data_IF_038049841161
#
_entry.id   IF_038049841161
#
_cell.length_a   1.000
_cell.length_b   1.000
_cell.length_c   1.000
_cell.angle_alpha   90.00
_cell.angle_beta   90.00
_cell.angle_gamma   90.00
#
_symmetry.space_group_name_H-M   'P 1'
#
loop_
_entity.id
_entity.type
_entity.pdbx_description
1 polymer ?
#
# COMPACT_ATOMS: atom_id res chain seq x y z
N UNK A 1 11.76 -2.13 18.31
CA UNK A 1 10.86 -0.50 18.66
C UNK A 1 10.13 -0.80 20.02
N UNK A 2 10.22 0.35 20.85
CA UNK A 2 8.96 0.56 21.92
C UNK A 2 8.22 -0.27 21.61
N UNK A 3 6.94 -0.67 22.20
CA UNK A 3 5.91 -1.22 22.13
C UNK A 3 4.95 0.07 22.65
N UNK A 4 4.14 0.84 21.69
CA UNK A 4 3.63 2.07 21.99
C UNK A 4 1.97 1.22 22.72
N UNK A 5 1.83 1.84 24.03
CA UNK A 5 0.63 1.74 24.05
C UNK A 5 -0.58 2.19 24.78
N UNK A 6 -2.23 2.49 24.59
CA UNK A 6 -2.68 3.82 24.52
C UNK A 6 -3.84 2.77 25.89
N UNK A 7 -3.77 3.97 26.50
CA UNK A 7 -4.57 3.79 27.75
C UNK A 7 -6.27 4.38 27.20
N UNK A 8 -6.84 3.59 26.46
CA UNK A 8 -8.29 3.64 25.90
C UNK A 8 -9.29 4.43 27.12
N UNK A 9 -8.93 4.17 28.32
CA UNK A 9 -9.65 4.80 29.56
C UNK A 9 -10.03 5.92 30.00
N UNK A 10 -8.35 6.66 28.88
CA UNK A 10 -8.83 8.27 29.10
C UNK A 10 -9.32 9.28 28.35
N UNK A 11 -10.05 10.34 28.97
CA UNK A 11 -11.65 10.56 28.50
C UNK A 11 -11.26 11.19 26.93
N UNK A 12 -10.32 11.34 26.87
CA UNK A 12 -9.69 12.37 25.66
C UNK A 12 -10.29 10.81 24.45
N UNK A 13 -10.43 9.56 24.64
CA UNK A 13 -10.30 8.79 23.70
C UNK A 13 -12.03 8.55 23.44
N UNK A 14 -12.94 8.80 24.72
CA UNK A 14 -14.17 8.97 24.63
C UNK A 14 -14.79 10.00 24.60
N UNK A 15 -14.24 11.22 24.14
CA UNK A 15 -14.87 12.30 23.49
C UNK A 15 -14.72 12.51 22.30
N UNK A 16 -13.19 11.77 21.56
CA UNK A 16 -12.83 11.74 20.56
C UNK A 16 -12.90 10.52 19.64
N UNK A 17 -13.68 9.95 18.82
CA UNK A 17 -13.87 8.92 18.01
C UNK A 17 -12.61 8.58 16.97
N UNK A 18 -11.58 9.77 16.24
CA UNK A 18 -11.18 10.15 15.50
C UNK A 18 -9.60 9.59 16.10
N UNK A 19 -8.55 9.91 17.52
CA UNK A 19 -8.20 9.72 17.94
C UNK A 19 -8.08 8.03 18.78
N UNK A 20 -8.96 7.98 19.06
CA UNK A 20 -9.57 6.13 19.31
C UNK A 20 -9.31 5.23 18.28
N UNK A 21 -9.67 5.82 16.66
CA UNK A 21 -9.50 5.00 15.44
C UNK A 21 -8.40 4.90 15.58
N UNK A 22 -7.45 6.21 14.93
CA UNK A 22 -6.09 6.11 14.99
C UNK A 22 -4.70 5.44 16.18
N UNK A 23 -5.37 5.78 17.04
CA UNK A 23 -4.76 4.46 18.40
C UNK A 23 -4.77 3.67 17.88
N UNK A 24 -6.20 3.07 17.51
CA UNK A 24 -6.33 1.58 17.18
C UNK A 24 -5.57 1.16 15.97
N UNK A 25 -5.48 1.67 14.80
CA UNK A 25 -4.85 1.38 13.55
C UNK A 25 -3.77 1.25 13.82
N UNK A 26 -2.80 2.46 14.56
CA UNK A 26 -1.60 1.77 14.92
C UNK A 26 -1.41 0.85 15.40
N UNK A 27 -2.04 0.85 16.52
CA UNK A 27 -1.40 -1.11 17.05
C UNK A 27 -1.66 -2.20 16.29
N UNK A 28 -2.78 -1.87 15.10
CA UNK A 28 -2.84 -2.71 14.35
C UNK A 28 -1.80 -3.22 13.33
N UNK A 29 -1.05 -1.72 12.80
CA UNK A 29 0.09 -1.57 12.03
C UNK A 29 1.20 -2.06 12.50
N UNK A 30 1.65 -1.73 14.09
CA UNK A 30 2.55 -2.80 14.52
C UNK A 30 2.83 -3.99 14.77
N UNK A 31 1.41 -4.72 14.55
CA UNK A 31 0.89 -6.25 14.56
C UNK A 31 1.56 -6.71 13.28
N UNK A 32 1.82 -6.07 12.18
CA UNK A 32 2.23 -7.03 11.03
C UNK A 32 3.74 -6.62 10.71
N UNK A 33 4.15 -5.94 11.09
CA UNK A 33 5.91 -5.64 11.38
C UNK A 33 6.10 -6.72 11.34
N UNK A 34 7.36 -7.23 9.70
CA UNK A 34 7.97 -8.16 9.67
C UNK A 34 9.22 -8.01 9.08
N UNK A 35 10.04 -8.75 8.52
CA UNK A 35 11.53 -8.61 7.80
C UNK A 35 10.51 -7.90 6.14
N UNK A 36 9.25 -8.39 6.01
CA UNK A 36 8.82 -7.50 4.45
C UNK A 36 8.55 -6.26 4.60
N UNK A 37 8.17 -5.54 5.80
CA UNK A 37 7.10 -4.64 6.04
C UNK A 37 7.51 -4.01 7.31
N UNK A 38 8.25 -2.68 7.01
CA UNK A 38 8.42 -1.78 8.14
C UNK A 38 7.58 -0.87 8.29
N UNK A 39 7.27 -0.28 9.46
CA UNK A 39 6.32 0.87 9.58
C UNK A 39 7.08 1.84 10.40
N UNK A 40 7.06 2.68 9.38
CA UNK A 40 8.00 3.97 10.28
C UNK A 40 6.84 5.19 10.11
N UNK A 41 6.74 6.36 11.40
CA UNK A 41 6.13 6.80 11.76
C UNK A 41 6.44 8.13 11.92
N UNK A 42 5.78 9.02 10.41
CA UNK A 42 6.63 10.07 10.11
C UNK A 42 5.68 11.75 10.46
N UNK A 43 4.86 11.55 10.98
CA UNK A 43 4.05 12.61 11.44
C UNK A 43 2.71 11.91 12.57
N UNK A 44 2.33 12.86 13.34
CA UNK A 44 1.24 12.62 14.63
C UNK A 44 0.52 14.11 15.03
N UNK A 45 -0.71 13.26 15.49
CA UNK A 45 -1.78 14.50 15.75
C UNK A 45 -2.23 15.01 17.38
N UNK A 46 -2.82 15.81 17.39
CA UNK A 46 -3.09 16.07 19.08
C UNK A 46 -2.17 16.23 19.81
N UNK A 47 -2.64 15.89 21.13
CA UNK A 47 -2.11 16.40 22.51
C UNK A 47 -1.51 14.93 22.90
N UNK A 48 -1.96 14.10 21.85
CA UNK A 48 -1.21 12.67 22.70
C UNK A 48 -0.54 12.40 21.46
N UNK A 49 0.11 12.56 20.92
CA UNK A 49 0.99 12.91 19.57
C UNK A 49 0.28 11.67 18.71
N UNK A 50 -1.00 11.50 18.03
CA UNK A 50 -1.53 9.78 17.86
C UNK A 50 -0.68 9.52 16.71
N UNK A 51 0.17 8.63 15.85
CA UNK A 51 0.14 8.82 14.50
C UNK A 51 -1.01 8.90 13.31
N UNK A 52 -0.92 9.59 12.21
CA UNK A 52 -1.65 9.63 11.58
C UNK A 52 -1.14 9.74 9.96
N UNK A 53 0.12 9.99 9.75
CA UNK A 53 1.19 9.73 8.54
C UNK A 53 2.33 8.67 8.77
N UNK A 54 2.41 7.45 8.07
CA UNK A 54 3.63 6.83 8.03
C UNK A 54 4.25 6.16 6.37
N UNK A 55 5.17 6.02 6.61
CA UNK A 55 5.90 4.91 6.00
C UNK A 55 5.93 3.89 5.86
N UNK A 56 5.33 3.33 5.05
CA UNK A 56 5.34 1.64 4.95
C UNK A 56 6.37 1.52 3.77
N UNK A 57 7.27 0.48 4.60
CA UNK A 57 8.27 -0.01 4.08
C UNK A 57 8.21 -1.37 3.75
N UNK A 58 8.37 -1.40 2.07
CA UNK A 58 7.89 -3.54 1.75
C UNK A 58 9.77 -3.44 1.06
N UNK A 59 10.10 -4.64 1.78
CA UNK A 59 11.42 -5.68 1.39
C UNK A 59 10.95 -6.93 0.50
N UNK A 60 10.58 -6.51 -0.93
CA UNK A 60 9.99 -7.36 -1.54
C UNK A 60 10.20 -7.15 -3.51
N UNK A 61 10.56 -7.97 -3.84
CA UNK A 61 10.70 -7.56 -5.08
C UNK A 61 9.93 -7.04 -6.37
N UNK A 62 10.12 -6.22 -7.05
CA UNK A 62 8.99 -5.57 -7.80
C UNK A 62 9.28 -4.82 -8.98
N UNK A 63 8.98 -4.32 -10.17
CA UNK A 63 9.24 -3.73 -11.06
C UNK A 63 9.52 -2.21 -10.72
N UNK A 64 10.45 -1.51 -11.11
CA UNK A 64 10.57 -0.38 -10.67
C UNK A 64 10.95 0.42 -12.17
N UNK A 65 10.62 -0.02 -13.40
CA UNK A 65 11.11 0.37 -14.59
C UNK A 65 11.09 -0.63 -16.06
N UNK A 66 11.83 0.00 -16.95
CA UNK A 66 11.86 -0.69 -18.38
C UNK A 66 13.08 0.07 -18.78
N UNK A 67 14.29 -1.00 -19.40
CA UNK A 67 15.15 -1.06 -20.03
C UNK A 67 14.91 -0.63 -21.56
N UNK A 68 15.53 0.25 -22.43
CA UNK A 68 15.30 0.55 -23.76
C UNK A 68 15.26 -0.64 -24.85
N UNK A 69 15.42 -2.33 -24.50
CA UNK A 69 14.43 -3.59 -24.76
C UNK A 69 13.74 -3.82 -24.41
N UNK A 70 13.15 -2.91 -23.14
CA UNK A 70 11.53 -3.42 -22.98
C UNK A 70 11.78 -4.54 -21.45
N UNK A 71 12.91 -4.84 -21.19
CA UNK A 71 13.06 -5.88 -20.25
C UNK A 71 12.71 -5.17 -18.95
N UNK A 72 11.81 -5.70 -18.03
CA UNK A 72 11.93 -5.10 -16.93
C UNK A 72 13.05 -4.78 -15.78
N UNK A 73 13.16 -3.60 -15.14
CA UNK A 73 14.14 -3.70 -13.71
C UNK A 73 13.84 -4.00 -12.79
N UNK A 74 13.97 -4.18 -11.94
CA UNK A 74 13.80 -5.09 -10.63
C UNK A 74 14.22 -3.93 -9.32
N UNK A 75 13.40 -3.97 -8.62
CA UNK A 75 13.93 -3.50 -6.85
C UNK A 75 13.13 -3.99 -5.87
N UNK A 76 13.64 -4.62 -4.81
CA UNK A 76 13.23 -4.95 -3.47
C UNK A 76 13.11 -4.08 -2.55
N UNK A 77 13.27 -2.91 -2.31
CA UNK A 77 12.84 -1.36 -1.22
C UNK A 77 11.41 -0.84 -2.43
N UNK A 78 10.79 -0.51 -1.61
CA UNK A 78 9.41 0.14 -2.05
C UNK A 78 8.93 1.25 -0.65
N UNK A 79 8.83 2.10 -0.47
CA UNK A 79 7.85 3.29 -0.07
C UNK A 79 6.72 3.72 -0.02
N UNK A 80 5.90 3.33 0.41
CA UNK A 80 4.53 4.40 0.30
C UNK A 80 4.43 4.52 1.70
N UNK A 81 3.79 6.39 1.36
CA UNK A 81 3.66 7.40 2.32
C UNK A 81 2.11 6.72 2.44
N UNK A 82 1.54 7.03 3.68
CA UNK A 82 -0.13 6.69 4.12
C UNK A 82 -0.49 7.93 5.14
N UNK A 83 -1.50 8.87 4.52
CA UNK A 83 -2.15 9.52 5.35
C UNK A 83 -3.23 9.12 5.70
N UNK A 84 -3.75 9.29 7.08
CA UNK A 84 -5.21 9.61 7.40
C UNK A 84 -5.72 10.66 8.03
N UNK A 85 -6.85 11.11 6.84
CA UNK A 85 -6.91 12.68 6.90
C UNK A 85 -7.78 12.40 8.22
N UNK A 86 -8.44 14.22 8.33
CA UNK A 86 -8.87 14.88 9.82
C UNK A 86 -10.50 13.97 9.68
N UNK A 87 -11.18 13.50 8.45
CA UNK A 87 -12.31 12.97 8.41
C UNK A 87 -12.32 11.33 8.16
N UNK A 88 -10.82 11.09 8.94
CA UNK A 88 -10.74 9.35 9.01
C UNK A 88 -11.95 8.76 9.95
N UNK A 89 -12.91 7.51 9.42
CA UNK A 89 -12.43 6.50 8.54
C UNK A 89 -13.80 7.48 7.25
N UNK A 90 -14.29 8.64 7.38
CA UNK A 90 -15.20 9.05 6.82
C UNK A 90 -14.63 9.33 5.01
N UNK A 91 -13.63 9.75 5.22
CA UNK A 91 -12.71 10.03 3.92
C UNK A 91 -11.37 9.19 3.93
N UNK A 92 -10.70 8.55 3.23
CA UNK A 92 -10.40 7.11 2.42
C UNK A 92 -8.83 7.43 2.63
N UNK A 93 -7.96 6.66 3.56
CA UNK A 93 -6.39 7.01 3.62
C UNK A 93 -5.61 7.36 2.10
N UNK A 94 -5.33 8.71 2.17
CA UNK A 94 -4.23 8.89 0.93
C UNK A 94 -2.75 7.99 0.84
N UNK A 95 -2.62 7.59 0.19
CA UNK A 95 -1.70 6.40 -0.49
C UNK A 95 -0.62 7.22 -1.44
N UNK A 96 0.48 7.19 -1.48
CA UNK A 96 1.47 7.70 -2.61
C UNK A 96 2.70 6.66 -2.47
N UNK A 97 3.11 6.05 -3.78
CA UNK A 97 4.53 5.42 -3.73
C UNK A 97 5.66 6.88 -3.71
N UNK A 98 6.55 6.83 -2.60
CA UNK A 98 7.74 8.00 -2.77
C UNK A 98 9.00 7.02 -3.27
N UNK A 99 9.12 5.70 -3.85
CA UNK A 99 10.06 5.09 -4.71
C UNK A 99 9.04 4.60 -6.16
N UNK A 100 10.32 5.04 -7.36
CA UNK A 100 9.79 4.29 -8.27
C UNK A 100 9.04 3.00 -8.63
N UNK A 101 7.85 3.02 -9.04
CA UNK A 101 7.14 1.53 -9.68
C UNK A 101 6.59 1.41 -10.91
N UNK A 102 6.78 0.32 -11.42
CA UNK A 102 6.47 0.27 -12.79
C UNK A 102 5.19 -0.55 -13.20
N UNK A 103 3.69 -0.07 -12.76
CA UNK A 103 2.28 -0.95 -12.72
C UNK A 103 1.12 0.06 -12.93
N UNK A 104 0.58 -0.65 -13.22
CA UNK A 104 -1.03 0.03 -14.06
C UNK A 104 -1.69 0.25 -13.23
N UNK A 105 -1.72 0.15 -11.73
CA UNK A 105 -2.42 0.23 -11.06
C UNK A 105 -1.62 1.80 -9.97
N UNK A 106 -0.48 2.17 -10.48
CA UNK A 106 0.52 3.27 -9.92
C UNK A 106 0.59 4.48 -10.71
N UNK A 107 0.14 5.83 -10.85
CA UNK A 107 0.61 6.60 -11.88
C UNK A 107 2.20 6.86 -12.08
N UNK A 108 2.58 6.77 -12.63
CA UNK A 108 3.84 6.96 -13.85
C UNK A 108 4.69 8.30 -13.23
N UNK A 109 4.23 9.07 -13.79
CA UNK A 109 4.74 10.00 -14.02
C UNK A 109 3.49 11.03 -13.75
N UNK A 110 3.82 12.77 -14.13
CA UNK A 110 3.20 13.70 -14.15
C UNK A 110 2.67 14.09 -12.93
N UNK A 111 2.21 14.81 -12.47
CA UNK A 111 1.01 15.77 -11.96
C UNK A 111 0.69 14.86 -10.49
N UNK A 112 -0.11 13.62 -10.46
CA UNK A 112 -0.14 12.21 -9.78
C UNK A 112 1.16 11.61 -9.84
N UNK A 113 2.18 11.66 -9.94
CA UNK A 113 3.46 10.41 -10.03
C UNK A 113 3.40 9.84 -8.50
N UNK A 114 2.90 8.45 -8.26
CA UNK A 114 2.87 8.28 -7.25
C UNK A 114 1.57 7.38 -6.75
N UNK A 115 0.34 8.22 -7.16
CA UNK A 115 -0.68 7.75 -6.79
C UNK A 115 -0.95 6.40 -7.09
N UNK A 116 -1.41 5.65 -6.19
CA UNK A 116 -1.62 4.30 -6.25
C UNK A 116 -3.55 4.43 -6.47
N UNK A 117 -3.87 3.52 -7.55
CA UNK A 117 -5.57 3.45 -7.55
C UNK A 117 -5.55 1.67 -6.70
N UNK A 118 -5.75 1.90 -5.31
CA UNK A 118 -5.84 0.95 -4.80
C UNK A 118 -6.97 0.51 -4.71
N UNK A 119 -8.09 0.72 -5.21
CA UNK A 119 -9.57 1.19 -5.27
C UNK A 119 -10.20 1.33 -3.56
N UNK A 120 -9.69 2.14 -3.29
CA UNK A 120 -9.85 3.18 -2.14
C UNK A 120 -11.15 3.64 -1.86
N UNK A 121 -11.93 3.08 -2.99
CA UNK A 121 -13.92 3.19 -2.89
C UNK A 121 -14.66 2.88 -2.31
N UNK A 122 -13.75 1.22 -2.10
CA UNK A 122 -14.49 0.19 -1.42
C UNK A 122 -13.41 -0.09 -0.20
N UNK A 123 -12.94 0.63 0.25
CA UNK A 123 -12.17 0.97 1.86
C UNK A 123 -13.06 1.98 2.35
N UNK A 124 -14.09 0.99 2.81
CA UNK A 124 -15.59 1.22 3.41
C UNK A 124 -15.36 1.05 4.67
N UNK A 125 -16.72 1.64 5.25
CA UNK A 125 -16.58 1.08 6.98
C UNK A 125 -16.36 -0.68 7.11
N UNK A 126 -15.63 -0.56 8.04
CA UNK A 126 -14.90 -1.74 8.61
C UNK A 126 -13.83 -2.34 7.87
N UNK A 127 -13.16 -1.77 7.33
CA UNK A 127 -12.00 -2.28 6.89
C UNK A 127 -10.98 -1.58 7.55
N UNK A 128 -9.41 -2.12 8.39
CA UNK A 128 -8.48 -1.76 8.87
C UNK A 128 -7.52 -1.30 8.32
N UNK A 129 -6.44 -0.95 8.66
CA UNK A 129 -5.32 -0.43 7.65
C UNK A 129 -4.55 -1.27 7.35
N UNK A 130 -4.35 -2.59 7.98
CA UNK A 130 -3.23 -3.73 8.00
C UNK A 130 -3.87 -4.26 6.12
N UNK A 131 -5.40 -4.07 5.95
CA UNK A 131 -5.72 -5.01 4.97
C UNK A 131 -5.32 -4.20 3.35
N UNK A 132 -5.29 -2.86 3.92
CA UNK A 132 -4.91 -1.82 2.84
C UNK A 132 -3.52 -1.91 2.84
N UNK A 133 -2.20 -2.04 3.21
CA UNK A 133 -1.22 -2.74 3.69
C UNK A 133 -0.91 -3.71 2.78
N UNK A 134 -1.53 -4.87 3.32
CA UNK A 134 -1.64 -6.36 2.56
C UNK A 134 -1.90 -6.02 0.61
N UNK A 135 -2.92 -5.26 0.77
CA UNK A 135 -3.41 -5.10 -0.74
C UNK A 135 -2.07 -4.23 -1.56
N UNK A 136 -1.76 -3.45 -0.80
CA UNK A 136 -0.54 -2.77 -1.84
C UNK A 136 0.78 -3.42 -1.80
N UNK A 137 1.03 -4.26 -0.70
CA UNK A 137 1.97 -5.54 -1.27
C UNK A 137 1.65 -6.20 -2.41
N UNK A 138 0.60 -7.30 -2.95
CA UNK A 138 -0.08 -7.77 -3.39
C UNK A 138 -0.28 -6.68 -4.81
N UNK A 139 -0.47 -5.25 -4.74
CA UNK A 139 -0.20 -4.69 -5.94
C UNK A 139 1.66 -5.01 -6.20
N UNK A 140 2.41 -4.07 -5.28
CA UNK A 140 3.65 -4.22 -6.00
C UNK A 140 4.22 -5.81 -6.47
N UNK A 141 4.01 -6.68 -5.99
CA UNK A 141 3.87 -7.98 -6.19
C UNK A 141 3.25 -8.56 -7.69
N UNK A 142 2.31 -7.78 -8.32
CA UNK A 142 1.69 -8.47 -9.62
C UNK A 142 0.27 -8.67 -8.88
N UNK A 143 0.40 -9.42 -8.34
CA UNK A 143 -0.59 -10.27 -7.65
C UNK A 143 -2.06 -9.92 -7.85
N UNK A 144 -2.62 -8.61 -8.22
CA UNK A 144 -3.10 -7.83 -8.35
C UNK A 144 -3.33 -6.35 -9.37
N UNK A 145 -3.52 -6.72 -10.20
CA UNK A 145 -3.68 -5.05 -11.55
C UNK A 145 -4.34 -5.30 -12.44
N UNK A 146 -4.57 -4.26 -12.98
CA UNK A 146 -5.94 -4.07 -14.05
C UNK A 146 -5.04 -3.27 -15.56
N UNK A 147 -4.96 -4.10 -16.16
CA UNK A 147 -4.27 -3.41 -17.58
C UNK A 147 -5.14 -2.96 -19.01
N UNK A 148 -6.70 -3.70 -18.79
CA UNK A 148 -7.37 -3.40 -19.60
C UNK A 148 -7.87 -2.07 -19.42
N UNK A 149 -8.13 -1.83 -21.25
CA UNK A 149 -8.64 -0.53 -21.32
C UNK A 149 -10.22 -0.50 -21.23
N UNK A 150 -11.01 -0.99 -19.63
CA UNK A 150 -11.87 -0.97 -19.55
C UNK A 150 -11.96 -0.18 -18.29
N UNK A 151 -13.71 0.07 -17.78
CA UNK A 151 -13.63 0.43 -16.34
C UNK A 151 -13.69 -0.37 -15.59
N UNK A 152 -12.93 -0.06 -14.34
CA UNK A 152 -12.33 0.88 -13.78
C UNK A 152 -11.21 1.31 -14.66
N UNK A 153 -10.56 2.04 -15.65
CA UNK A 153 -9.56 1.86 -16.29
C UNK A 153 -8.12 1.97 -15.69
N UNK A 154 -6.85 1.70 -16.20
CA UNK A 154 -5.60 1.59 -15.23
C UNK A 154 -5.06 3.33 -15.10
N UNK A 155 -4.44 3.23 -13.78
CA UNK A 155 -4.11 4.11 -13.67
C UNK A 155 -2.87 5.57 -14.28
N UNK A 156 -2.50 4.33 -15.11
CA UNK A 156 -1.15 4.38 -15.79
C UNK A 156 -1.65 3.44 -17.13
N UNK A 157 -2.14 4.16 -18.21
CA UNK A 157 -1.79 3.33 -19.69
C UNK A 157 -0.46 3.06 -20.37
N UNK A 158 0.13 4.07 -20.01
CA UNK A 158 1.59 3.53 -20.41
C UNK A 158 2.16 2.59 -19.94
N UNK A 159 2.33 2.21 -18.45
CA UNK A 159 2.12 0.58 -18.16
C UNK A 159 1.38 -0.18 -18.53
N UNK A 160 -0.33 0.10 -19.02
CA UNK A 160 -1.02 -0.68 -19.09
C UNK A 160 -0.18 -1.43 -20.68
N UNK A 161 -0.23 -0.61 -21.31
CA UNK A 161 0.37 -1.29 -22.61
C UNK A 161 1.55 -1.64 -23.11
N UNK A 162 2.55 -1.33 -21.92
CA UNK A 162 3.81 -2.23 -21.41
C UNK A 162 3.05 -3.80 -21.30
N UNK A 163 1.91 -3.92 -20.20
CA UNK A 163 2.09 -4.45 -19.30
C UNK A 163 1.66 -5.95 -20.60
N UNK A 164 0.22 -5.65 -21.16
CA UNK A 164 -0.53 -6.11 -22.85
C UNK A 164 0.62 -6.68 -23.91
N UNK A 165 1.36 -5.63 -24.20
CA UNK A 165 2.11 -5.76 -25.49
C UNK A 165 3.37 -7.02 -25.01
N UNK A 166 4.09 -6.25 -23.77
CA UNK A 166 5.30 -7.31 -23.51
C UNK A 166 5.51 -7.98 -22.46
N UNK A 167 4.93 -7.88 -20.86
CA UNK A 167 4.67 -8.61 -20.16
C UNK A 167 4.15 -9.83 -19.98
N UNK A 168 2.80 -9.72 -20.50
CA UNK A 168 2.29 -10.87 -19.98
C UNK A 168 2.51 -11.63 -20.92
N UNK A 169 2.58 -11.42 -22.78
CA UNK A 169 3.22 -12.41 -23.39
C UNK A 169 4.49 -13.35 -23.30
N UNK A 170 5.37 -12.60 -22.66
CA UNK A 170 6.54 -13.10 -21.91
C UNK A 170 6.37 -13.44 -20.90
N UNK A 171 5.85 -13.71 -19.73
CA UNK A 171 5.19 -14.57 -18.79
C UNK A 171 5.94 -13.83 -17.51
N UNK A 172 6.63 -12.52 -18.02
CA UNK A 172 6.98 -11.63 -17.25
C UNK A 172 5.89 -11.57 -16.01
N UNK A 173 4.90 -10.97 -15.82
CA UNK A 173 3.39 -11.18 -15.16
C UNK A 173 2.10 -11.83 -15.51
N UNK A 174 1.90 -12.30 -14.78
CA UNK A 174 0.67 -13.45 -14.66
C UNK A 174 -0.23 -13.38 -13.83
N UNK A 175 -1.60 -12.92 -13.89
CA UNK A 175 -2.75 -12.93 -12.77
C UNK A 175 -2.89 -13.84 -12.32
N UNK A 176 -2.50 -15.08 -12.80
CA UNK A 176 -2.38 -16.11 -12.11
C UNK A 176 -1.16 -17.22 -11.58
N UNK A 177 -0.18 -16.79 -11.81
CA UNK A 177 0.91 -17.07 -11.37
C UNK A 177 1.79 -15.83 -10.09
N UNK A 178 2.24 -16.38 -9.20
CA UNK A 178 2.95 -15.39 -8.44
C UNK A 178 4.13 -15.44 -9.22
N UNK A 179 4.48 -13.95 -9.47
CA UNK A 179 6.04 -13.43 -10.47
C UNK A 179 6.97 -13.73 -9.31
N UNK A 180 7.04 -14.22 -8.06
CA UNK A 180 8.33 -14.76 -7.31
C UNK A 180 7.57 -16.05 -6.11
N UNK A 181 7.58 -17.06 -7.10
CA UNK A 181 7.51 -18.27 -5.91
C UNK A 181 8.08 -18.99 -4.85
N UNK A 182 9.38 -17.64 -4.31
CA UNK A 182 9.80 -18.20 -3.14
C UNK A 182 9.18 -17.01 -1.93
N UNK A 183 8.11 -16.09 -2.67
CA UNK A 183 7.68 -14.93 -1.82
C UNK A 183 6.43 -14.92 -1.07
N UNK A 184 6.49 -15.09 0.21
CA UNK A 184 6.02 -14.36 1.48
C UNK A 184 4.12 -14.52 1.13
N UNK A 185 3.87 -15.69 1.55
CA UNK A 185 1.84 -15.62 1.84
C UNK A 185 2.04 -14.84 3.19
N UNK A 186 1.53 -13.60 2.83
CA UNK A 186 1.48 -12.33 3.43
C UNK A 186 -0.03 -13.15 4.21
N UNK A 187 -0.74 -14.24 3.88
CA UNK A 187 -2.13 -14.66 4.07
C UNK A 187 -1.94 -15.65 5.57
N UNK A 188 -0.67 -15.84 6.01
CA UNK A 188 -0.37 -16.50 7.04
C UNK A 188 -0.54 -15.47 8.23
N UNK A 189 -0.23 -14.31 7.96
CA UNK A 189 -0.04 -13.60 8.96
C UNK A 189 -1.33 -12.87 9.76
N UNK A 190 -2.10 -13.26 8.95
CA UNK A 190 -3.72 -12.64 9.58
C UNK A 190 -4.86 -13.70 10.26
N UNK A 191 -3.78 -14.86 10.21
CA UNK A 191 -4.81 -15.58 11.02
C UNK A 191 -3.92 -16.31 12.49
N UNK A 192 -3.72 -15.37 13.56
CA UNK A 192 -3.33 -15.90 14.76
C UNK A 192 -4.34 -14.77 15.70
#
# INVERSE_FOLDING_TARGET
MSNVSYNFKDPIFEKNFLYRRLAKEHLLLQEIESDLIKIEVTDVRGPLKIPDTYYIHFYLKSITGINDDQSPKYGDHHIVELHLPLKYPMESPRIYMKTEIWHPNIKWEGKFKGRICGNTKEYGKGYDLTQLVFRIAEILQFKNYHAENTPPFPEDSLVAKWIKEYAEPNNIVNKWKEIYSDDVDLSRHVAA
#
